data_IF_632735680708
#
_entry.id   IF_632735680708
#
_cell.length_a   1.000
_cell.length_b   1.000
_cell.length_c   1.000
_cell.angle_alpha   90.00
_cell.angle_beta   90.00
_cell.angle_gamma   90.00
#
_symmetry.space_group_name_H-M   'P 1'
#
loop_
_entity.id
_entity.type
_entity.pdbx_description
1 polymer ?
#
# COMPACT_ATOMS: atom_id res chain seq x y z
N UNK A 1 18.68 20.64 3.76
CA UNK A 1 18.35 22.69 3.73
C UNK A 1 19.27 22.90 2.61
N UNK A 2 18.50 23.29 1.45
CA UNK A 2 19.07 24.13 0.34
C UNK A 2 18.42 25.09 0.00
N UNK A 3 19.06 25.69 -1.10
CA UNK A 3 17.77 27.28 -1.55
C UNK A 3 18.43 27.23 -2.94
N UNK A 4 17.58 27.64 -3.60
CA UNK A 4 17.62 27.49 -5.20
C UNK A 4 18.33 29.02 -5.41
N UNK A 5 18.36 29.29 -6.83
CA UNK A 5 18.93 30.02 -7.53
C UNK A 5 17.85 31.47 -7.09
N UNK A 6 16.51 31.55 -6.51
CA UNK A 6 15.56 31.98 -6.18
C UNK A 6 15.16 32.20 -4.88
N UNK A 7 16.05 32.64 -4.04
CA UNK A 7 16.18 32.33 -3.06
C UNK A 7 15.07 31.67 -1.68
N UNK A 8 14.69 30.53 -2.54
CA UNK A 8 13.40 29.84 -1.89
C UNK A 8 14.20 28.83 -1.06
N UNK A 9 13.90 28.40 -0.06
CA UNK A 9 14.09 27.41 0.84
C UNK A 9 13.40 26.08 0.06
N UNK A 10 14.54 25.05 0.08
CA UNK A 10 13.90 23.39 0.02
C UNK A 10 14.52 23.07 1.04
N UNK A 11 13.43 22.28 0.99
CA UNK A 11 13.82 21.11 2.78
C UNK A 11 13.34 19.20 2.34
N UNK A 12 14.50 18.38 2.47
CA UNK A 12 14.25 17.40 1.85
C UNK A 12 13.74 17.19 3.75
N UNK A 13 12.27 15.95 3.24
CA UNK A 13 12.09 15.23 4.22
C UNK A 13 11.52 13.85 4.66
N UNK A 14 11.54 13.13 4.71
CA UNK A 14 10.86 11.65 4.85
C UNK A 14 9.65 11.45 5.71
N UNK A 15 8.07 11.29 4.65
CA UNK A 15 7.38 11.04 4.62
C UNK A 15 7.02 9.51 5.00
N UNK A 16 6.56 9.22 6.31
CA UNK A 16 6.45 7.87 6.72
C UNK A 16 5.40 7.12 6.78
N UNK A 17 4.17 8.01 6.02
CA UNK A 17 2.89 7.67 5.75
C UNK A 17 2.82 7.62 4.05
N UNK A 18 2.86 6.99 3.18
CA UNK A 18 2.24 7.91 1.96
C UNK A 18 1.28 6.26 1.36
N UNK A 19 0.80 7.33 0.33
CA UNK A 19 -1.01 6.40 -0.10
C UNK A 19 -1.65 6.64 0.61
N UNK A 20 -2.88 5.88 -0.44
CA UNK A 20 -4.26 6.44 0.36
C UNK A 20 -4.65 5.68 2.19
N UNK A 21 -4.04 4.31 2.32
CA UNK A 21 -4.38 3.39 3.73
C UNK A 21 -3.55 4.43 4.88
N UNK A 22 -2.75 4.48 4.59
CA UNK A 22 -1.57 4.82 5.47
C UNK A 22 -2.16 6.59 5.57
N UNK A 23 -2.12 7.34 4.57
CA UNK A 23 -2.15 8.73 5.22
C UNK A 23 -3.53 9.12 5.31
N UNK A 24 -4.60 8.11 5.20
CA UNK A 24 -5.80 8.48 5.78
C UNK A 24 -6.26 7.74 7.19
N UNK A 25 -5.66 7.42 7.56
CA UNK A 25 -5.88 6.38 9.08
C UNK A 25 -6.05 7.45 9.62
N UNK A 26 -6.43 6.71 11.15
CA UNK A 26 -6.96 7.37 12.36
C UNK A 26 -6.18 8.09 12.76
N UNK A 27 -5.66 8.64 13.67
CA UNK A 27 -4.80 8.52 14.41
C UNK A 27 -4.39 7.40 15.88
N UNK A 28 -5.48 7.39 15.94
CA UNK A 28 -6.12 5.54 16.81
C UNK A 28 -5.33 4.44 16.32
N UNK A 29 -5.19 4.42 14.83
CA UNK A 29 -5.00 3.25 13.84
C UNK A 29 -3.55 2.73 14.97
N UNK A 30 -3.20 1.17 14.67
CA UNK A 30 -2.21 0.53 14.82
C UNK A 30 -1.92 0.34 13.66
N UNK A 31 -0.21 -0.27 13.35
CA UNK A 31 0.52 -0.41 12.39
C UNK A 31 0.71 0.53 10.95
N UNK A 32 1.29 0.18 10.50
CA UNK A 32 1.81 1.34 9.79
C UNK A 32 2.38 1.00 7.73
N UNK A 33 2.40 2.02 7.11
CA UNK A 33 3.06 1.03 6.15
C UNK A 33 3.90 0.63 5.79
N UNK A 34 5.17 0.70 6.78
CA UNK A 34 6.34 0.28 6.60
C UNK A 34 7.43 0.77 5.10
N UNK A 35 6.52 2.10 4.58
CA UNK A 35 6.94 2.43 3.10
C UNK A 35 7.36 3.98 3.72
N UNK A 36 8.31 4.72 3.30
CA UNK A 36 9.54 5.70 3.21
C UNK A 36 9.38 6.49 1.71
N UNK A 37 8.79 7.42 1.70
CA UNK A 37 9.06 8.29 0.32
C UNK A 37 10.22 9.73 0.90
N UNK A 38 11.04 10.06 -0.09
CA UNK A 38 11.62 11.17 -0.20
C UNK A 38 10.69 11.88 -0.14
N UNK A 39 10.46 13.33 0.56
CA UNK A 39 9.97 14.51 -0.32
C UNK A 39 10.99 15.72 -0.30
N UNK A 40 10.40 16.30 -1.35
CA UNK A 40 11.37 17.78 -1.31
C UNK A 40 10.00 18.92 -1.39
N UNK A 41 9.92 19.62 -0.39
CA UNK A 41 9.36 20.64 -0.17
C UNK A 41 10.12 22.20 -0.44
N UNK A 42 9.82 22.96 -1.69
CA UNK A 42 9.93 24.16 -1.95
C UNK A 42 8.53 24.94 -1.47
N UNK A 43 9.46 25.94 -0.86
CA UNK A 43 8.63 27.59 -0.47
C UNK A 43 7.94 27.78 -1.72
N UNK A 44 6.77 28.28 -1.69
CA UNK A 44 5.74 28.65 -2.64
C UNK A 44 6.11 30.05 -2.42
N UNK A 45 5.41 30.79 -1.44
CA UNK A 45 4.62 32.19 -0.85
C UNK A 45 6.18 32.64 0.07
N UNK A 46 5.74 34.15 0.71
CA UNK A 46 6.48 34.98 1.27
C UNK A 46 8.11 35.16 0.92
N UNK A 47 8.39 35.84 2.26
CA UNK A 47 10.10 36.19 2.28
C UNK A 47 10.86 35.35 1.95
N UNK A 48 11.91 35.21 0.97
CA UNK A 48 13.07 34.15 0.65
C UNK A 48 13.97 34.20 2.06
N UNK A 49 14.64 33.16 1.83
CA UNK A 49 15.83 32.95 2.38
C UNK A 49 17.08 34.46 2.43
N UNK A 50 17.16 34.37 1.08
CA UNK A 50 17.94 36.14 0.69
C UNK A 50 17.27 36.89 0.42
N UNK A 51 17.50 38.28 1.00
CA UNK A 51 16.81 39.24 0.99
C UNK A 51 16.80 40.20 -0.50
N UNK A 52 17.94 39.74 -1.43
CA UNK A 52 17.62 40.35 -2.69
C UNK A 52 17.21 39.38 -3.68
N UNK A 53 16.18 38.53 -3.36
CA UNK A 53 15.01 37.88 -3.78
C UNK A 53 13.70 38.10 -3.10
N UNK A 54 13.77 38.69 -2.05
CA UNK A 54 12.15 38.69 -1.90
C UNK A 54 11.33 39.48 -2.98
N UNK A 55 10.13 38.67 -2.99
CA UNK A 55 9.06 39.55 -4.10
C UNK A 55 8.90 41.06 -3.66
N UNK A 56 8.40 41.84 -4.04
CA UNK A 56 7.94 43.18 -3.90
C UNK A 56 6.80 42.95 -2.77
N UNK A 57 6.97 43.86 -1.56
CA UNK A 57 5.85 44.02 -0.49
C UNK A 57 5.72 42.33 0.24
N UNK A 58 6.91 41.80 0.24
CA UNK A 58 6.79 40.51 1.02
C UNK A 58 5.97 40.32 1.99
N UNK A 59 5.78 41.01 2.98
CA UNK A 59 5.17 40.58 4.18
C UNK A 59 3.71 41.09 4.07
N UNK A 60 3.04 41.73 2.81
CA UNK A 60 1.69 41.50 2.82
C UNK A 60 1.59 41.05 0.99
N UNK A 61 2.08 40.44 0.53
CA UNK A 61 2.57 39.79 -0.32
C UNK A 61 1.16 38.85 -0.55
N UNK A 62 -0.04 38.91 -1.40
CA UNK A 62 -1.15 37.58 -1.46
C UNK A 62 -0.52 37.02 -2.78
N UNK A 63 -0.50 35.70 -3.26
CA UNK A 63 -0.73 34.65 -4.09
C UNK A 63 -1.84 33.84 -3.62
N UNK A 64 -1.43 32.89 -5.34
CA UNK A 64 -2.68 32.13 -5.31
C UNK A 64 -2.57 30.67 -4.67
N UNK A 65 -3.33 29.91 -4.44
CA UNK A 65 -2.21 29.06 -3.09
C UNK A 65 -1.80 27.94 -3.65
N UNK A 66 -0.98 27.11 -3.10
CA UNK A 66 -0.14 26.52 -3.25
C UNK A 66 -1.06 25.14 -4.01
N UNK A 67 -0.71 24.37 -4.67
CA UNK A 67 -1.60 22.76 -4.53
C UNK A 67 -1.25 22.18 -3.58
N UNK A 68 -2.59 21.13 -3.02
CA UNK A 68 -2.46 20.40 -1.68
C UNK A 68 -2.11 18.70 -2.33
N UNK A 69 -1.46 17.86 -1.89
CA UNK A 69 -0.99 16.83 -1.27
C UNK A 69 -2.63 15.98 -2.02
N UNK A 70 -2.52 15.04 -2.69
CA UNK A 70 -3.95 14.45 -2.77
C UNK A 70 -3.40 12.84 -2.70
N UNK A 71 -4.35 12.00 -1.88
CA UNK A 71 -4.62 10.62 -1.47
C UNK A 71 -5.34 10.28 -1.87
N UNK A 72 -5.06 8.92 -2.54
CA UNK A 72 -6.53 8.05 -2.70
C UNK A 72 -6.75 6.63 -2.32
N UNK A 73 -8.45 6.10 -1.89
CA UNK A 73 -8.45 4.90 -1.52
C UNK A 73 -9.64 4.63 -2.42
N UNK A 74 -9.50 3.70 -3.17
CA UNK A 74 -11.03 3.44 -3.85
C UNK A 74 -11.56 1.42 -3.34
N UNK A 75 -12.39 1.59 -2.72
CA UNK A 75 -12.87 0.58 -2.19
C UNK A 75 -14.20 0.45 -2.13
N UNK A 76 -14.59 -0.86 -3.11
CA UNK A 76 -15.80 -0.88 -3.38
C UNK A 76 -16.29 -0.05 -4.71
N UNK A 77 -17.71 0.52 -4.31
CA UNK A 77 -17.97 1.68 -5.49
C UNK A 77 -17.57 2.82 -5.22
N UNK A 78 -16.87 3.24 -3.53
CA UNK A 78 -16.81 4.85 -3.62
C UNK A 78 -14.86 4.92 -3.78
N UNK A 79 -15.09 6.33 -4.24
CA UNK A 79 -13.54 6.92 -4.06
C UNK A 79 -13.39 8.15 -3.00
N UNK A 80 -12.49 7.55 -1.88
CA UNK A 80 -11.96 7.84 -0.96
C UNK A 80 -10.92 9.14 -1.37
N UNK A 81 -11.38 10.24 -1.64
CA UNK A 81 -9.99 11.61 -1.31
C UNK A 81 -10.06 12.04 -0.20
N UNK A 82 -8.15 12.42 0.25
CA UNK A 82 -8.07 13.17 1.27
C UNK A 82 -7.16 13.80 0.51
N UNK A 83 -6.84 15.44 0.82
CA UNK A 83 -5.24 16.26 0.98
C UNK A 83 -4.85 17.14 1.78
N UNK A 84 -3.80 17.24 2.31
CA UNK A 84 -3.26 18.24 2.85
C UNK A 84 -3.73 19.77 2.70
N UNK A 85 -4.11 20.33 3.89
CA UNK A 85 -4.19 21.83 3.87
C UNK A 85 -2.84 22.63 2.88
N UNK A 86 -3.60 22.93 1.67
CA UNK A 86 -3.05 23.85 0.72
C UNK A 86 -1.91 25.29 1.49
N UNK A 87 -0.82 25.32 0.99
CA UNK A 87 -0.46 27.18 1.13
C UNK A 87 -1.31 28.21 0.99
N UNK A 88 -1.75 28.96 2.35
CA UNK A 88 -2.78 29.98 1.48
C UNK A 88 -1.74 31.20 1.35
N UNK A 89 -0.58 31.11 1.17
CA UNK A 89 -0.32 32.44 0.11
C UNK A 89 -0.87 34.09 0.52
N UNK A 90 -0.95 33.98 2.15
CA UNK A 90 -1.20 35.20 2.79
C UNK A 90 -2.85 35.57 2.49
N UNK A 91 -3.37 34.61 2.04
CA UNK A 91 -5.14 34.66 1.80
C UNK A 91 -6.04 33.58 2.03
N UNK A 92 -6.86 33.88 2.77
CA UNK A 92 -7.33 32.40 3.40
C UNK A 92 -7.72 31.60 2.41
N UNK A 93 -8.04 30.17 2.11
CA UNK A 93 -8.52 29.13 1.08
C UNK A 93 -10.44 29.28 1.18
N UNK A 94 -10.49 29.83 0.40
CA UNK A 94 -12.02 29.84 0.18
C UNK A 94 -13.11 28.47 -0.10
N UNK A 95 -12.44 27.77 -0.78
CA UNK A 95 -12.71 26.31 -1.53
C UNK A 95 -11.77 25.31 -1.78
N UNK A 96 -12.00 24.20 -2.07
CA UNK A 96 -11.27 23.32 -3.09
C UNK A 96 -12.57 22.49 -4.12
N UNK A 97 -11.96 22.54 -5.33
CA UNK A 97 -12.25 22.36 -6.61
C UNK A 97 -11.94 20.80 -6.85
N UNK A 98 -12.92 19.75 -6.45
CA UNK A 98 -12.57 18.38 -6.47
C UNK A 98 -12.99 18.21 -8.46
N UNK A 99 -11.66 17.62 -9.12
CA UNK A 99 -11.75 17.79 -10.61
C UNK A 99 -11.81 15.99 -10.66
N UNK A 100 -12.69 15.61 -11.54
CA UNK A 100 -12.51 13.94 -11.80
C UNK A 100 -12.61 14.08 -13.73
N UNK A 101 -12.12 13.15 -13.77
CA UNK A 101 -11.83 12.43 -15.77
C UNK A 101 -12.19 10.76 -15.52
N UNK A 102 -12.46 10.39 -16.97
CA UNK A 102 -11.89 8.99 -17.32
C UNK A 102 -11.08 8.64 -17.81
N UNK A 103 -10.30 9.91 -18.29
CA UNK A 103 -8.92 9.56 -18.77
C UNK A 103 -7.98 10.54 -18.27
N UNK A 104 -6.68 10.35 -17.86
CA UNK A 104 -5.66 11.26 -17.42
C UNK A 104 -5.29 12.37 -18.30
N UNK A 105 -5.17 13.54 -17.34
CA UNK A 105 -4.99 15.04 -18.03
C UNK A 105 -6.69 15.60 -18.54
N UNK A 106 -7.91 14.60 -18.37
CA UNK A 106 -9.35 15.31 -18.90
C UNK A 106 -10.52 15.29 -17.57
N UNK A 107 -9.49 15.97 -16.69
CA UNK A 107 -10.51 16.13 -15.54
C UNK A 107 -11.34 17.25 -16.04
N UNK A 108 -12.40 17.34 -15.23
CA UNK A 108 -13.48 18.34 -15.29
C UNK A 108 -13.96 18.65 -14.07
N UNK A 109 -14.96 19.68 -13.57
CA UNK A 109 -15.18 20.17 -12.05
C UNK A 109 -16.32 18.76 -11.87
N UNK A 110 -15.88 18.28 -10.65
CA UNK A 110 -17.31 17.28 -10.32
C UNK A 110 -17.70 17.82 -9.12
N UNK A 111 -17.05 18.77 -8.23
CA UNK A 111 -17.86 19.28 -6.83
C UNK A 111 -16.93 20.80 -6.61
N UNK A 112 -17.50 20.79 -5.28
CA UNK A 112 -16.65 22.37 -4.58
C UNK A 112 -16.40 22.00 -3.16
N UNK A 113 -15.70 21.76 -2.85
CA UNK A 113 -15.73 21.48 -1.18
C UNK A 113 -15.37 23.34 -0.18
N UNK A 114 -15.88 23.56 0.99
CA UNK A 114 -15.52 24.33 1.92
C UNK A 114 -13.73 24.56 2.29
N UNK A 115 -13.29 25.52 1.97
CA UNK A 115 -11.75 25.87 2.52
C UNK A 115 -11.37 25.30 3.43
N UNK A 116 -11.99 25.09 4.57
CA UNK A 116 -11.84 24.08 6.00
C UNK A 116 -11.86 22.32 5.52
N UNK A 117 -12.72 22.11 4.45
CA UNK A 117 -12.70 20.65 3.85
C UNK A 117 -11.14 19.95 3.69
N UNK A 118 -11.02 18.69 3.87
CA UNK A 118 -9.38 18.00 3.30
C UNK A 118 -9.71 16.71 2.97
N UNK A 119 -11.04 16.28 2.88
CA UNK A 119 -11.57 15.24 2.13
C UNK A 119 -12.90 15.15 1.78
N UNK A 120 -12.90 13.91 0.43
CA UNK A 120 -14.44 14.07 0.03
C UNK A 120 -14.55 12.24 -0.89
N UNK A 121 -15.86 12.00 -0.46
CA UNK A 121 -15.87 10.78 -1.12
C UNK A 121 -17.34 10.63 -2.15
N UNK A 122 -16.49 10.49 -3.26
CA UNK A 122 -16.98 10.24 -4.63
C UNK A 122 -17.72 9.11 -4.71
N UNK A 123 -19.02 8.81 -4.38
CA UNK A 123 -20.16 7.78 -4.30
C UNK A 123 -21.17 7.28 -5.58
N UNK A 124 -20.12 7.91 -6.40
CA UNK A 124 -21.12 8.54 -7.93
C UNK A 124 -19.52 7.62 -8.76
N UNK A 125 -18.26 7.21 -8.56
CA UNK A 125 -17.46 6.66 -9.34
C UNK A 125 -17.85 5.23 -9.28
N UNK A 126 -18.95 4.17 -9.63
CA UNK A 126 -19.00 2.96 -9.61
C UNK A 126 -18.78 2.55 -10.13
N UNK A 127 -18.17 2.23 -11.27
CA UNK A 127 -18.03 1.74 -12.55
C UNK A 127 -16.45 0.93 -12.12
N UNK A 128 -16.90 -0.58 -12.22
CA UNK A 128 -15.13 -1.23 -11.32
C UNK A 128 -14.43 -1.16 -12.80
N UNK A 129 -14.65 -1.25 -13.93
CA UNK A 129 -14.16 -1.40 -15.24
C UNK A 129 -13.41 0.18 -15.88
N UNK A 130 -13.33 0.79 -14.76
CA UNK A 130 -13.20 2.43 -15.28
C UNK A 130 -12.06 2.83 -14.35
N UNK A 131 -10.97 3.55 -14.58
CA UNK A 131 -10.19 4.07 -13.68
C UNK A 131 -10.28 5.66 -13.78
N UNK A 132 -11.06 6.23 -13.10
CA UNK A 132 -11.34 7.59 -12.56
C UNK A 132 -9.49 8.62 -11.86
N UNK A 133 -9.59 9.67 -12.93
CA UNK A 133 -8.43 10.64 -12.64
C UNK A 133 -8.85 11.89 -11.50
N UNK A 134 -8.39 12.43 -10.67
CA UNK A 134 -8.76 13.12 -9.57
C UNK A 134 -7.67 14.16 -9.54
N UNK A 135 -7.81 15.48 -9.66
CA UNK A 135 -7.10 16.76 -9.37
C UNK A 135 -8.15 17.70 -7.63
N UNK A 136 -7.49 18.13 -7.20
CA UNK A 136 -8.00 18.92 -5.95
C UNK A 136 -7.25 20.28 -6.19
N UNK A 137 -7.97 21.44 -6.31
CA UNK A 137 -7.57 22.76 -6.80
C UNK A 137 -8.06 23.54 -5.65
N UNK A 138 -7.02 24.03 -5.23
CA UNK A 138 -7.51 24.84 -3.54
C UNK A 138 -7.68 26.30 -4.30
N UNK A 139 -8.38 27.31 -3.42
CA UNK A 139 -8.99 28.72 -4.21
C UNK A 139 -8.88 29.48 -3.23
N UNK A 140 -8.14 30.83 -3.84
CA UNK A 140 -8.24 32.01 -2.42
C UNK A 140 -8.58 32.92 -3.62
N UNK A 141 -8.79 34.22 -2.73
CA UNK A 141 -8.98 35.36 -3.68
C UNK A 141 -8.08 35.83 -4.46
N UNK A 142 -6.73 35.58 -4.59
CA UNK A 142 -6.14 36.11 -5.61
C UNK A 142 -6.33 34.91 -6.96
N UNK A 143 -6.80 33.61 -6.84
CA UNK A 143 -6.56 32.54 -7.50
C UNK A 143 -6.98 31.38 -7.27
N UNK A 144 -6.40 30.17 -8.26
CA UNK A 144 -7.03 28.50 -7.51
C UNK A 144 -5.01 28.41 -7.99
N UNK A 145 -4.75 27.30 -7.10
CA UNK A 145 -3.43 26.55 -7.06
C UNK A 145 -3.15 25.68 -8.63
N UNK A 146 -2.06 25.44 -8.85
CA UNK A 146 -1.56 24.46 -9.98
C UNK A 146 -2.26 22.81 -9.70
N UNK A 147 -2.57 22.47 -10.99
CA UNK A 147 -3.36 20.98 -11.17
C UNK A 147 -1.97 20.15 -11.31
N UNK A 148 -1.01 20.05 -10.73
CA UNK A 148 0.25 19.32 -10.89
C UNK A 148 -0.19 18.04 -9.98
N UNK A 149 -1.14 17.73 -9.64
CA UNK A 149 -1.40 16.69 -8.42
C UNK A 149 -2.90 15.68 -8.71
N UNK A 150 -2.33 15.20 -9.98
CA UNK A 150 -3.42 14.15 -10.74
C UNK A 150 -3.37 12.83 -10.10
N UNK A 151 -3.87 12.28 -9.32
CA UNK A 151 -4.15 10.80 -8.64
C UNK A 151 -5.10 10.42 -9.55
N UNK A 152 -4.63 8.62 -9.79
CA UNK A 152 -5.58 7.39 -10.72
C UNK A 152 -6.27 6.75 -9.31
N UNK A 153 -7.16 6.69 -9.66
CA UNK A 153 -8.09 5.73 -8.58
C UNK A 153 -8.94 4.45 -9.26
N UNK A 154 -7.94 3.20 -10.11
CA UNK A 154 -8.45 2.22 -10.38
C UNK A 154 -8.85 1.66 -9.20
N UNK A 155 -9.71 0.90 -9.77
CA UNK A 155 -10.70 -0.54 -9.10
C UNK A 155 -9.66 -1.95 -8.55
N UNK A 156 -9.55 -1.62 -7.49
CA UNK A 156 -8.45 -3.00 -6.64
C UNK A 156 -9.62 -4.42 -5.90
N UNK A 157 -10.46 -3.73 -6.05
CA UNK A 157 -11.52 -5.01 -5.46
C UNK A 157 -12.42 -4.28 -4.45
N UNK A 158 -12.96 -5.44 -3.65
CA UNK A 158 -13.57 -5.03 -2.60
C UNK A 158 -12.89 -5.89 -1.41
N UNK A 159 -13.80 -5.06 -0.04
CA UNK A 159 -13.52 -5.84 0.95
C UNK A 159 -13.64 -7.09 1.29
N UNK A 160 -14.50 -8.00 0.99
CA UNK A 160 -15.02 -9.33 1.21
C UNK A 160 -14.73 -9.92 0.36
N UNK A 161 -14.04 -9.93 -0.98
CA UNK A 161 -13.81 -10.75 -1.55
C UNK A 161 -12.26 -10.66 -2.35
N UNK A 162 -11.95 -9.66 -2.24
CA UNK A 162 -10.31 -9.28 -1.95
C UNK A 162 -9.90 -7.93 -2.69
N UNK A 163 -9.38 -7.17 -1.87
CA UNK A 163 -8.86 -5.39 -2.48
C UNK A 163 -7.22 -5.74 -2.57
N UNK A 164 -6.63 -5.78 -4.08
CA UNK A 164 -5.71 -6.31 -4.25
C UNK A 164 -4.84 -4.79 -3.72
N UNK A 165 -3.84 -5.34 -2.95
CA UNK A 165 -3.00 -4.55 -2.32
C UNK A 165 -1.25 -4.30 -2.66
N UNK A 166 -1.11 -5.44 -3.41
CA UNK A 166 -0.15 -4.94 -4.81
C UNK A 166 -0.31 -6.22 -5.62
N UNK A 167 0.16 -5.26 -6.56
CA UNK A 167 0.29 -6.09 -8.41
C UNK A 167 1.74 -5.99 -9.16
N UNK A 168 2.08 -7.06 -9.52
CA UNK A 168 3.67 -7.08 -10.51
C UNK A 168 2.92 -6.19 -11.95
N UNK A 169 3.76 -5.39 -11.47
CA UNK A 169 3.67 -4.71 -13.21
C UNK A 169 3.90 -5.17 -14.39
N UNK A 170 3.59 -5.18 -15.47
CA UNK A 170 4.08 -6.16 -16.98
C UNK A 170 5.82 -5.16 -16.69
N UNK A 171 6.36 -6.15 -16.60
CA UNK A 171 7.86 -6.31 -17.13
C UNK A 171 8.88 -5.71 -15.96
N UNK A 172 8.37 -6.20 -14.85
CA UNK A 172 9.48 -5.64 -13.42
C UNK A 172 10.12 -6.88 -13.55
N UNK A 173 11.62 -6.04 -13.46
CA UNK A 173 13.14 -6.66 -13.47
C UNK A 173 13.08 -8.22 -12.45
N UNK A 174 12.36 -8.38 -11.38
CA UNK A 174 12.42 -9.34 -10.41
C UNK A 174 11.19 -9.85 -10.70
N UNK A 175 10.62 -10.51 -11.80
CA UNK A 175 10.12 -11.55 -12.14
C UNK A 175 11.43 -11.90 -12.87
N UNK A 176 12.09 -13.02 -12.24
CA UNK A 176 14.04 -13.44 -12.10
C UNK A 176 14.42 -13.91 -13.58
N UNK A 177 13.33 -13.32 -14.38
CA UNK A 177 13.37 -14.90 -15.77
C UNK A 177 12.48 -13.60 -16.26
N UNK A 178 12.86 -13.26 -17.78
CA UNK A 178 11.83 -12.07 -18.79
C UNK A 178 10.61 -13.73 -18.87
N UNK A 179 9.34 -14.00 -18.44
CA UNK A 179 8.59 -14.84 -18.23
C UNK A 179 8.93 -16.32 -17.88
N UNK A 180 10.45 -16.34 -17.01
CA UNK A 180 10.79 -17.77 -17.04
C UNK A 180 10.29 -18.45 -15.40
N UNK A 181 10.08 -17.52 -14.84
CA UNK A 181 9.66 -18.17 -13.43
C UNK A 181 7.88 -19.31 -13.79
N UNK A 182 8.10 -20.26 -13.38
CA UNK A 182 7.17 -21.26 -13.29
C UNK A 182 5.65 -20.58 -13.46
N UNK A 183 4.37 -20.65 -14.41
CA UNK A 183 3.64 -20.13 -14.26
C UNK A 183 2.76 -20.44 -12.90
N UNK A 184 3.00 -21.21 -12.19
CA UNK A 184 2.42 -21.67 -10.90
C UNK A 184 3.29 -20.92 -10.06
N UNK A 185 4.61 -20.00 -9.96
CA UNK A 185 4.91 -19.38 -9.11
C UNK A 185 5.21 -17.98 -9.20
N UNK A 186 4.94 -17.90 -10.11
CA UNK A 186 4.76 -16.40 -11.25
C UNK A 186 3.73 -15.85 -10.56
N UNK A 187 3.65 -14.48 -9.63
CA UNK A 187 2.73 -13.87 -8.26
C UNK A 187 2.09 -13.03 -9.82
N UNK A 188 0.86 -12.75 -9.99
CA UNK A 188 0.17 -11.66 -10.36
C UNK A 188 -0.02 -10.57 -9.57
N UNK A 189 -0.57 -10.73 -8.23
CA UNK A 189 -1.10 -10.09 -7.65
C UNK A 189 -1.30 -10.89 -6.19
N UNK A 190 -1.60 -10.03 -4.92
CA UNK A 190 -1.95 -9.82 -3.80
C UNK A 190 -3.28 -9.09 -3.37
N UNK A 191 -3.80 -9.99 -2.38
CA UNK A 191 -5.22 -8.92 -2.43
C UNK A 191 -5.62 -9.35 -0.88
N UNK A 192 -5.73 -8.59 -0.40
CA UNK A 192 -6.51 -8.66 1.75
C UNK A 192 -8.04 -8.36 1.17
N UNK A 193 -8.88 -9.14 2.26
CA UNK A 193 -10.18 -9.25 2.43
C UNK A 193 -10.77 -9.61 4.03
N UNK A 194 -11.88 -9.53 4.40
CA UNK A 194 -12.38 -9.83 5.28
C UNK A 194 -14.02 -10.52 4.88
N UNK A 195 -14.22 -11.31 4.77
CA UNK A 195 -15.54 -11.95 4.54
C UNK A 195 -16.59 -11.84 5.54
N UNK A 196 -17.50 -11.22 4.89
CA UNK A 196 -18.67 -10.85 5.57
C UNK A 196 -19.76 -12.35 6.70
N UNK A 197 -19.56 -12.12 8.23
CA UNK A 197 -20.44 -13.08 8.92
C UNK A 197 -19.27 -13.87 9.45
N UNK A 198 -17.71 -13.15 9.09
CA UNK A 198 -16.83 -14.08 9.80
C UNK A 198 -15.72 -12.94 10.35
N UNK A 199 -15.30 -13.65 11.50
CA UNK A 199 -13.69 -13.13 12.02
C UNK A 199 -12.51 -13.26 11.77
N UNK A 200 -12.86 -13.54 10.36
CA UNK A 200 -10.98 -13.81 9.40
C UNK A 200 -10.70 -12.66 8.48
N UNK A 201 -9.64 -12.85 8.25
CA UNK A 201 -8.88 -12.08 7.53
C UNK A 201 -8.74 -13.05 6.53
N UNK A 202 -8.84 -13.28 4.99
CA UNK A 202 -8.88 -13.56 3.98
C UNK A 202 -7.59 -13.04 3.28
N UNK A 203 -6.34 -13.53 2.47
CA UNK A 203 -5.45 -13.31 1.62
C UNK A 203 -5.77 -14.21 0.47
N UNK A 204 -5.40 -13.34 -0.83
CA UNK A 204 -5.64 -14.28 -1.67
C UNK A 204 -3.93 -13.95 -2.24
N UNK A 205 -3.39 -15.10 -3.05
CA UNK A 205 -2.68 -14.80 -4.42
C UNK A 205 -2.96 -15.52 -5.85
N UNK A 206 -2.80 -14.55 -6.57
CA UNK A 206 -2.94 -14.73 -8.20
C UNK A 206 -1.45 -15.36 -8.29
N UNK A 207 -1.27 -16.48 -8.57
CA UNK A 207 -0.29 -16.61 -9.11
C UNK A 207 -0.81 -16.97 -11.16
N UNK A 208 -0.34 -17.34 -11.37
CA UNK A 208 -0.62 -17.05 -13.31
C UNK A 208 -0.77 -18.39 -13.59
N UNK A 209 -0.98 -19.87 -12.73
CA UNK A 209 -1.49 -20.87 -12.96
C UNK A 209 -1.20 -21.70 -12.10
N UNK A 210 -2.41 -22.40 -11.48
CA UNK A 210 -1.77 -23.84 -10.79
C UNK A 210 -2.91 -25.15 -11.19
N UNK A 211 -2.96 -25.14 -12.73
CA UNK A 211 -3.02 -26.60 -13.25
C UNK A 211 -2.40 -27.95 -12.46
N UNK A 212 -1.20 -27.79 -12.61
CA UNK A 212 -0.33 -28.28 -11.76
C UNK A 212 0.53 -27.38 -10.84
N UNK A 213 0.65 -28.38 -9.43
CA UNK A 213 1.12 -27.81 -8.68
C UNK A 213 3.06 -28.17 -8.24
N UNK A 214 3.60 -27.62 -8.37
CA UNK A 214 4.93 -28.08 -7.88
C UNK A 214 4.60 -28.79 -6.65
N UNK A 215 5.92 -29.73 -6.47
CA UNK A 215 6.44 -30.62 -4.87
C UNK A 215 7.48 -29.32 -4.24
N UNK A 216 7.57 -30.07 -3.33
CA UNK A 216 8.68 -29.32 -2.41
C UNK A 216 8.36 -27.64 -2.53
N UNK A 217 7.35 -27.03 -2.54
CA UNK A 217 7.02 -25.50 -3.02
C UNK A 217 6.30 -24.35 -2.10
N UNK A 218 6.53 -23.58 -1.83
CA UNK A 218 5.52 -22.11 -1.14
C UNK A 218 5.11 -21.30 -1.67
N UNK A 219 4.27 -21.02 -1.23
CA UNK A 219 3.69 -19.51 -1.71
C UNK A 219 3.00 -18.70 -0.28
N UNK A 220 3.89 -17.60 -0.12
CA UNK A 220 3.17 -16.72 1.54
C UNK A 220 3.02 -15.55 0.75
N UNK A 221 1.67 -14.73 1.95
CA UNK A 221 1.81 -13.69 1.80
C UNK A 221 2.30 -13.08 3.28
N UNK A 222 2.84 -12.15 3.49
CA UNK A 222 3.73 -11.73 4.20
C UNK A 222 3.22 -10.74 4.59
N UNK A 223 2.95 -9.83 6.02
CA UNK A 223 3.61 -8.54 6.54
C UNK A 223 3.99 -8.26 7.52
N UNK A 224 3.72 -7.10 7.79
CA UNK A 224 4.46 -6.46 9.50
C UNK A 224 3.56 -6.30 10.07
N UNK A 225 4.08 -7.34 11.53
CA UNK A 225 3.61 -6.77 12.81
C UNK A 225 3.98 -6.96 14.13
N UNK A 226 3.91 -6.22 14.51
CA UNK A 226 4.44 -6.33 16.17
C UNK A 226 4.09 -7.29 17.22
N UNK A 227 2.59 -7.73 16.91
CA UNK A 227 1.67 -8.69 17.09
C UNK A 227 2.70 -10.16 16.87
N UNK A 228 3.43 -10.25 16.19
CA UNK A 228 4.49 -11.20 16.15
C UNK A 228 4.81 -11.86 17.22
N UNK A 229 5.31 -10.85 17.95
CA UNK A 229 6.24 -10.95 19.30
C UNK A 229 5.58 -11.95 19.99
N UNK A 230 4.44 -12.31 20.26
CA UNK A 230 3.38 -12.82 21.28
C UNK A 230 3.43 -14.33 20.91
N UNK A 231 4.35 -14.82 19.67
CA UNK A 231 4.86 -16.05 19.63
C UNK A 231 6.03 -16.44 19.69
N UNK A 232 6.82 -15.23 19.13
CA UNK A 232 8.42 -15.47 19.20
C UNK A 232 8.68 -14.25 19.40
N UNK A 233 9.20 -13.68 20.41
CA UNK A 233 9.81 -12.37 20.68
C UNK A 233 11.13 -11.72 19.56
N UNK A 234 11.31 -12.17 18.52
CA UNK A 234 12.25 -11.74 17.21
C UNK A 234 11.70 -12.19 16.47
N UNK A 235 10.38 -12.10 16.28
CA UNK A 235 9.32 -12.35 15.44
C UNK A 235 9.26 -10.88 14.91
N UNK A 236 8.91 -10.22 13.51
CA UNK A 236 8.89 -9.26 13.18
C UNK A 236 7.43 -9.54 12.11
N UNK A 237 6.97 -10.72 11.63
CA UNK A 237 6.34 -10.61 10.70
C UNK A 237 5.37 -11.61 10.73
N UNK A 238 3.89 -12.05 10.59
CA UNK A 238 3.58 -12.78 10.05
C UNK A 238 3.31 -13.24 8.89
N UNK A 239 3.32 -14.47 8.84
CA UNK A 239 2.71 -15.14 6.92
C UNK A 239 1.37 -15.85 7.05
N UNK A 240 0.62 -16.21 6.00
CA UNK A 240 -0.38 -17.61 5.52
C UNK A 240 0.40 -17.62 4.17
N UNK A 241 0.27 -19.30 4.18
CA UNK A 241 0.40 -19.94 2.76
C UNK A 241 0.34 -21.15 2.61
N UNK A 242 0.23 -21.51 1.29
CA UNK A 242 0.45 -22.89 0.92
C UNK A 242 1.72 -23.11 0.96
N UNK A 243 1.87 -24.63 0.84
CA UNK A 243 3.18 -25.78 1.14
C UNK A 243 2.63 -26.56 0.36
N UNK A 244 3.98 -27.18 -0.53
CA UNK A 244 3.61 -28.49 -1.08
C UNK A 244 4.62 -29.65 -0.85
N UNK A 245 4.08 -30.94 -0.27
CA UNK A 245 5.32 -31.80 0.21
C UNK A 245 6.11 -32.48 -1.38
N UNK A 246 7.03 -33.51 -1.24
CA UNK A 246 7.28 -33.98 -2.35
C UNK A 246 6.70 -34.80 -3.23
N UNK A 247 5.19 -34.56 -2.92
CA UNK A 247 4.28 -35.67 -4.02
C UNK A 247 3.52 -34.52 -4.40
N UNK A 248 3.92 -32.99 -4.44
CA UNK A 248 2.81 -31.95 -4.41
C UNK A 248 1.76 -31.92 -3.81
N UNK A 249 1.48 -32.40 -2.36
CA UNK A 249 0.23 -32.29 -1.72
C UNK A 249 -0.20 -30.95 -1.01
N UNK A 250 -0.99 -30.05 -1.52
CA UNK A 250 -0.80 -28.89 -1.15
C UNK A 250 -1.46 -29.00 0.41
N UNK A 251 -1.03 -28.18 1.50
CA UNK A 251 -1.48 -27.88 2.73
C UNK A 251 -1.37 -26.32 2.99
N UNK A 252 -2.01 -25.74 3.97
CA UNK A 252 -2.42 -24.52 4.33
C UNK A 252 -1.63 -24.30 5.94
N UNK A 253 -0.85 -23.54 6.05
CA UNK A 253 -0.77 -22.82 7.16
C UNK A 253 -0.33 -21.49 7.67
N UNK A 254 0.13 -20.68 8.59
CA UNK A 254 0.15 -19.53 9.50
C UNK A 254 1.14 -20.12 10.13
N UNK A 255 1.96 -18.59 10.43
CA UNK A 255 2.87 -18.54 11.46
C UNK A 255 3.76 -17.25 11.38
N UNK A 256 4.96 -17.19 12.34
CA UNK A 256 5.59 -16.04 12.17
C UNK A 256 7.02 -16.28 11.20
N UNK A 257 7.60 -14.65 11.61
CA UNK A 257 8.93 -14.68 10.78
C UNK A 257 9.38 -14.00 11.38
N UNK A 258 10.75 -14.58 11.82
CA UNK A 258 12.09 -13.88 12.82
C UNK A 258 13.45 -13.64 12.16
N UNK A 259 13.72 -12.99 12.38
CA UNK A 259 15.55 -12.20 11.74
C UNK A 259 16.35 -12.41 13.00
N UNK A 260 17.03 -13.05 13.16
CA UNK A 260 17.62 -13.62 14.57
C UNK A 260 18.74 -12.87 14.15
N UNK A 261 19.51 -11.81 15.28
CA UNK A 261 21.10 -11.65 15.33
C UNK A 261 21.88 -11.64 15.68
N UNK A 262 22.73 -12.77 15.75
CA UNK A 262 23.86 -12.95 15.86
C UNK A 262 25.12 -12.43 15.89
N UNK A 263 25.81 -11.20 16.62
CA UNK A 263 26.95 -10.35 16.34
C UNK A 263 26.65 -9.90 15.56
N UNK A 264 28.05 -9.92 14.39
CA UNK A 264 27.94 -8.99 13.58
C UNK A 264 27.36 -9.20 12.33
N UNK A 265 26.86 -10.55 12.03
CA UNK A 265 25.61 -11.00 10.52
C UNK A 265 24.49 -10.87 10.50
N UNK A 266 23.48 -10.06 10.15
CA UNK A 266 22.39 -10.21 9.79
C UNK A 266 21.75 -11.63 9.48
N UNK A 267 21.10 -12.49 10.33
CA UNK A 267 20.77 -13.57 10.69
C UNK A 267 19.85 -13.87 9.37
N UNK A 268 19.46 -14.70 9.01
CA UNK A 268 18.60 -15.60 7.85
C UNK A 268 17.15 -15.49 8.48
N UNK A 269 16.12 -15.07 7.87
CA UNK A 269 15.00 -14.98 8.21
C UNK A 269 14.73 -15.78 8.33
N UNK A 270 13.50 -16.31 9.45
CA UNK A 270 13.02 -17.89 10.17
C UNK A 270 11.95 -18.05 9.93
N UNK A 271 11.09 -18.93 9.13
CA UNK A 271 9.60 -19.22 8.79
C UNK A 271 9.31 -20.37 10.15
N UNK A 272 8.60 -19.56 11.21
CA UNK A 272 8.01 -20.48 12.35
C UNK A 272 6.61 -20.83 12.06
N UNK A 273 5.82 -21.85 11.54
CA UNK A 273 4.69 -22.59 11.65
C UNK A 273 4.22 -22.62 13.00
N UNK A 274 2.86 -21.83 13.27
CA UNK A 274 2.13 -21.65 14.49
C UNK A 274 0.87 -23.15 14.49
N UNK A 275 0.14 -22.51 13.06
CA UNK A 275 -0.74 -23.62 12.92
C UNK A 275 -1.64 -23.90 11.61
N UNK A 276 -2.30 -24.59 11.11
CA UNK A 276 -3.38 -24.87 9.97
C UNK A 276 -3.98 -23.84 9.99
N UNK A 277 -4.72 -23.86 7.90
CA UNK A 277 -5.79 -22.66 8.30
C UNK A 277 -6.46 -23.39 7.19
N UNK A 278 -7.92 -24.23 8.35
CA UNK A 278 -8.87 -24.73 7.76
C UNK A 278 -9.38 -23.72 7.14
N UNK A 279 -10.39 -24.60 5.92
CA UNK A 279 -10.89 -23.23 4.65
C UNK A 279 -9.71 -22.15 3.76
N UNK A 280 -8.99 -22.47 3.49
CA UNK A 280 -7.91 -22.74 2.87
C UNK A 280 -8.16 -23.25 1.42
N UNK A 281 -7.33 -22.57 0.74
CA UNK A 281 -7.75 -23.68 -0.71
C UNK A 281 -7.11 -22.61 -2.14
N UNK A 282 -6.90 -23.46 -3.13
CA UNK A 282 -6.23 -22.99 -4.60
C UNK A 282 -7.13 -23.79 -5.61
N UNK A 283 -7.06 -22.89 -6.91
CA UNK A 283 -8.17 -23.49 -7.64
C UNK A 283 -7.28 -23.66 -8.94
N UNK A 284 -7.11 -24.40 -10.07
CA UNK A 284 -6.46 -24.43 -11.11
C UNK A 284 -5.92 -23.17 -12.23
N UNK A 285 -6.86 -22.17 -11.66
CA UNK A 285 -6.44 -21.27 -12.47
C UNK A 285 -5.17 -20.28 -11.77
N UNK A 286 -4.73 -20.27 -10.50
CA UNK A 286 -3.73 -19.65 -9.97
C UNK A 286 -4.27 -19.12 -8.66
N UNK A 287 -5.33 -18.68 -7.91
CA UNK A 287 -5.74 -18.34 -7.55
C UNK A 287 -5.38 -19.26 -5.98
N UNK A 288 -5.00 -18.73 -5.04
CA UNK A 288 -4.76 -19.34 -3.27
C UNK A 288 -5.52 -18.64 -2.82
N UNK A 289 -6.71 -19.14 -2.15
CA UNK A 289 -7.38 -18.32 -1.09
C UNK A 289 -6.83 -18.97 0.83
N UNK A 290 -6.30 -17.86 1.62
CA UNK A 290 -5.94 -18.29 2.41
C UNK A 290 -6.84 -17.41 3.67
N UNK A 291 -7.43 -18.41 4.78
CA UNK A 291 -8.06 -17.65 5.48
C UNK A 291 -7.68 -18.01 6.93
N UNK A 292 -7.61 -17.12 7.54
CA UNK A 292 -6.60 -16.96 8.78
C UNK A 292 -7.70 -16.42 9.90
N UNK A 293 -8.29 -16.73 10.91
CA UNK A 293 -8.58 -16.16 12.08
C UNK A 293 -8.00 -15.05 12.77
N UNK A 294 -8.54 -13.55 13.03
CA UNK A 294 -8.35 -12.59 13.45
C UNK A 294 -7.42 -12.81 14.66
N UNK A 295 -7.86 -13.38 15.16
CA UNK A 295 -7.39 -13.83 17.03
C UNK A 295 -5.80 -14.56 16.88
N UNK A 296 -5.50 -14.67 15.75
CA UNK A 296 -4.10 -15.83 15.21
C UNK A 296 -2.77 -14.86 14.95
N UNK A 297 -3.36 -13.70 14.69
CA UNK A 297 -2.74 -13.31 13.85
C UNK A 297 -2.37 -11.08 14.79
N UNK A 298 -2.79 -11.38 16.25
CA UNK A 298 -2.79 -10.05 16.59
C UNK A 298 -3.95 -9.31 16.85
N UNK A 299 -5.17 -10.06 16.56
CA UNK A 299 -6.90 -9.49 16.73
C UNK A 299 -6.66 -8.34 16.11
N UNK A 300 -6.25 -7.88 15.21
CA UNK A 300 -6.29 -6.51 14.25
C UNK A 300 -7.67 -5.95 14.24
N UNK A 301 -7.85 -4.73 14.24
CA UNK A 301 -9.28 -3.79 14.27
C UNK A 301 -9.76 -3.13 13.29
N UNK A 302 -11.07 -2.73 13.27
CA UNK A 302 -11.31 -1.63 12.42
C UNK A 302 -10.34 -0.17 12.37
N UNK A 303 -9.95 0.21 11.48
CA UNK A 303 -9.32 1.63 11.71
C UNK A 303 -7.57 1.19 11.61
N UNK A 304 -7.05 -0.42 11.84
CA UNK A 304 -5.44 -0.58 11.96
C UNK A 304 -5.15 -1.08 10.66
N UNK A 305 -3.57 -1.28 10.77
CA UNK A 305 -3.16 -1.27 8.93
C UNK A 305 -2.66 -2.10 9.25
N UNK A 306 -2.52 -3.17 8.45
CA UNK A 306 -1.83 -4.48 7.63
C UNK A 306 -0.70 -4.21 6.44
N UNK A 307 0.40 -3.63 7.44
CA UNK A 307 1.52 -2.85 6.60
C UNK A 307 2.61 -4.06 5.40
N UNK A 308 3.33 -3.58 4.57
CA UNK A 308 4.04 -4.58 4.14
C UNK A 308 3.58 -5.42 3.31
N UNK A 309 2.01 -5.81 3.11
CA UNK A 309 1.82 -6.93 3.05
C UNK A 309 2.15 -7.59 1.37
N UNK A 310 3.35 -8.49 1.64
CA UNK A 310 3.60 -9.13 0.13
C UNK A 310 3.59 -10.71 -0.51
N UNK A 311 3.75 -10.85 -1.52
CA UNK A 311 4.18 -12.44 -1.57
C UNK A 311 5.13 -12.80 -2.00
N UNK A 312 5.66 -13.59 -1.99
CA UNK A 312 6.71 -14.89 -2.26
C UNK A 312 6.69 -16.13 -2.63
N UNK A 313 7.29 -16.80 -3.35
CA UNK A 313 7.01 -18.00 -3.81
C UNK A 313 8.69 -18.44 -3.88
N UNK A 314 8.35 -19.37 -3.66
CA UNK A 314 10.13 -20.69 -3.47
C UNK A 314 9.37 -22.16 -3.55
N UNK A 315 10.89 -22.58 -4.18
CA UNK A 315 10.42 -23.85 -4.56
C UNK A 315 11.95 -24.26 -4.49
N UNK A 316 12.02 -25.83 -4.10
CA UNK A 316 13.27 -27.03 -4.48
C UNK A 316 13.22 -27.04 -2.26
N UNK A 317 11.95 -26.90 -1.79
CA UNK A 317 11.97 -27.23 -0.29
C UNK A 317 12.45 -28.39 -0.03
N UNK A 318 13.78 -28.28 0.68
CA UNK A 318 14.75 -29.81 1.43
C UNK A 318 14.44 -29.02 3.18
N UNK A 319 14.33 -29.91 4.42
CA UNK A 319 14.42 -29.92 5.57
C UNK A 319 15.18 -28.94 5.90
N UNK A 320 16.20 -28.39 5.11
CA UNK A 320 17.30 -27.37 5.75
C UNK A 320 16.86 -25.78 5.21
N UNK A 321 16.48 -26.11 4.00
CA UNK A 321 15.33 -24.62 3.22
C UNK A 321 13.94 -24.45 3.66
N UNK A 322 13.31 -25.32 4.54
CA UNK A 322 12.13 -25.35 4.85
C UNK A 322 11.75 -24.03 5.64
N UNK A 323 12.65 -23.28 6.26
CA UNK A 323 12.65 -22.21 6.85
C UNK A 323 13.14 -21.09 6.41
N UNK A 324 14.10 -21.35 5.57
CA UNK A 324 15.00 -20.17 5.59
C UNK A 324 14.16 -19.20 4.10
N UNK A 325 14.31 -17.66 4.78
CA UNK A 325 14.05 -17.03 3.27
C UNK A 325 15.43 -15.91 3.22
N UNK A 326 15.60 -16.24 2.17
CA UNK A 326 16.49 -15.39 1.50
C UNK A 326 16.13 -14.73 0.20
N UNK A 327 16.36 -13.73 0.29
CA UNK A 327 15.65 -12.97 -1.38
C UNK A 327 16.58 -13.42 -2.18
N UNK A 328 17.31 -14.09 -2.26
CA UNK A 328 18.47 -14.80 -3.45
C UNK A 328 17.71 -16.02 -3.89
N UNK A 329 16.74 -16.66 -2.85
CA UNK A 329 16.24 -18.01 -3.14
C UNK A 329 14.33 -18.02 -3.68
N UNK A 330 14.23 -16.80 -3.44
CA UNK A 330 12.96 -16.30 -4.02
C UNK A 330 12.47 -16.81 -5.51
N UNK A 331 11.70 -17.45 -5.83
CA UNK A 331 11.18 -17.72 -7.29
C UNK A 331 10.49 -16.56 -8.05
N UNK A 332 9.44 -15.72 -7.19
CA UNK A 332 8.99 -14.46 -7.33
C UNK A 332 8.42 -14.26 -6.20
N UNK A 333 8.06 -12.38 -6.43
CA UNK A 333 7.94 -11.83 -5.05
C UNK A 333 7.68 -10.66 -5.64
N UNK A 334 6.39 -9.79 -4.43
CA UNK A 334 5.66 -8.48 -5.11
C UNK A 334 6.28 -7.34 -5.06
N UNK A 335 7.15 -7.15 -3.94
CA UNK A 335 8.00 -6.04 -3.39
C UNK A 335 9.74 -5.75 -4.33
N UNK A 336 10.41 -4.53 -4.30
CA UNK A 336 11.71 -4.52 -5.13
C UNK A 336 12.71 -4.79 -4.36
N UNK A 337 13.78 -5.94 -4.96
CA UNK A 337 14.63 -6.53 -4.20
C UNK A 337 15.84 -5.60 -3.47
N UNK A 338 16.14 -6.01 -2.05
CA UNK A 338 16.59 -5.14 -1.13
C UNK A 338 15.61 -4.28 -0.28
N UNK A 339 14.64 -3.92 -0.45
CA UNK A 339 13.37 -2.95 -0.26
C UNK A 339 12.40 -3.53 0.34
N UNK A 340 12.78 -4.72 1.28
CA UNK A 340 11.30 -5.89 1.83
C UNK A 340 10.55 -4.87 1.77
N UNK A 341 10.48 -3.90 2.25
CA UNK A 341 9.15 -3.02 3.48
C UNK A 341 8.69 -1.76 2.68
N UNK A 342 10.14 -1.26 1.06
CA UNK A 342 9.21 -0.25 0.89
C UNK A 342 8.84 -0.77 -0.83
N UNK A 343 7.50 -0.93 -0.91
CA UNK A 343 7.02 -0.82 -1.84
C UNK A 343 6.40 0.23 -2.44
N UNK A 344 5.51 0.24 -4.02
CA UNK A 344 5.36 1.69 -4.31
C UNK A 344 4.46 1.09 -5.26
N UNK A 345 2.70 1.32 -5.37
CA UNK A 345 2.56 1.73 -3.78
C UNK A 345 2.27 0.90 -2.50
N UNK A 346 2.49 2.06 -1.72
CA UNK A 346 2.47 1.38 -0.16
C UNK A 346 1.47 0.37 -0.64
N UNK A 347 2.14 -1.39 0.32
CA UNK A 347 1.05 -2.32 0.45
C UNK A 347 0.35 -2.61 1.90
N UNK A 348 -0.69 -1.44 1.62
CA UNK A 348 -1.35 -1.38 3.27
C UNK A 348 -2.65 -1.80 2.77
N UNK A 349 -3.32 -2.28 3.81
CA UNK A 349 -4.44 -2.55 3.51
C UNK A 349 -5.27 -1.66 5.08
N UNK A 350 -6.07 -0.73 5.08
CA UNK A 350 -6.83 -0.91 6.17
C UNK A 350 -7.95 -1.59 6.69
N UNK A 351 -7.98 -2.59 8.04
CA UNK A 351 -9.08 -3.27 8.33
C UNK A 351 -10.71 -2.60 8.81
N UNK A 352 -11.58 -3.12 7.70
CA UNK A 352 -12.71 -2.40 7.82
C UNK A 352 -13.79 -3.19 9.11
N UNK A 353 -13.67 -4.33 9.17
CA UNK A 353 -14.18 -5.26 9.76
C UNK A 353 -15.28 -6.52 9.05
N UNK A 354 -16.07 -7.45 9.42
CA UNK A 354 -16.81 -8.35 8.85
C UNK A 354 -18.02 -8.24 8.64
N UNK A 355 -18.72 -7.11 9.38
CA UNK A 355 -20.06 -6.71 9.01
C UNK A 355 -20.80 -6.62 8.20
N UNK A 356 -20.11 -5.65 6.64
CA UNK A 356 -20.31 -5.47 5.33
C UNK A 356 -19.41 -5.39 4.70
N UNK A 357 -19.11 -5.44 3.14
CA UNK A 357 -17.91 -4.70 2.29
C UNK A 357 -17.91 -3.52 3.07
N UNK A 358 -17.02 -3.11 3.58
CA UNK A 358 -16.80 -1.88 4.24
C UNK A 358 -16.48 -0.73 3.41
N UNK A 359 -16.67 0.03 3.59
CA UNK A 359 -15.93 1.94 2.99
C UNK A 359 -14.18 1.40 2.83
#
# INVERSE_FOLDING_TARGET
MTVDKQGRVQVGYVDGCTDGACAQAAAIAKGNAYTARGVIARQSSGRRLIASFDPPHSQNAKSAPGMPSVTVRRVNSVVHLAWSEADIGNARISSYRIMRGTASGAETLLTTASGNQTAYDDLTATDPNQTYYYKVLAVNSVGTSCGNNEIAAPYLGDTCTGLIVQKTPPGHPEQPLQGLAPASLAIDWVAVAEPTGTNNLMFKMKVTNLASVPPNSRWRVVWNSYAAQSYDPAAEQFYVGMRTDGNGNATFDYGTIATAVVGLVIGVPTETSVGPLPGSSFNADGTITLIVPKSAVGSPAPGDLLGAVNGRTFTGDTSETQNLERSTLLVDHTFVKGQRDNGHPAATYTVVGNVSCGP
#
